data_IF_424902750241
#
_entry.id   IF_424902750241
#
_cell.length_a   1.000
_cell.length_b   1.000
_cell.length_c   1.000
_cell.angle_alpha   90.00
_cell.angle_beta   90.00
_cell.angle_gamma   90.00
#
_symmetry.space_group_name_H-M   'P 1'
#
loop_
_entity.id
_entity.type
_entity.pdbx_description
1 polymer ?
#
# COMPACT_ATOMS: atom_id res chain seq x y z
N UNK A 1 -2.28 5.00 -5.11
CA UNK A 1 -3.16 4.80 -4.09
C UNK A 1 -4.87 5.16 -4.18
N UNK A 2 -4.95 6.03 -5.00
CA UNK A 2 -6.36 6.44 -5.31
C UNK A 2 -7.55 5.54 -6.12
N UNK A 3 -7.03 5.06 -7.02
CA UNK A 3 -7.12 4.01 -7.95
C UNK A 3 -7.56 2.70 -7.17
N UNK A 4 -6.96 2.41 -6.37
CA UNK A 4 -6.88 1.12 -5.23
C UNK A 4 -7.89 1.79 -4.29
N UNK A 5 -8.16 2.41 -3.81
CA UNK A 5 -9.37 2.79 -2.82
C UNK A 5 -10.59 3.14 -4.33
N UNK A 6 -10.64 3.69 -4.91
CA UNK A 6 -11.81 3.54 -5.99
C UNK A 6 -12.30 2.05 -6.37
N UNK A 7 -11.25 0.77 -6.38
CA UNK A 7 -11.69 0.07 -6.66
C UNK A 7 -11.91 -1.08 -5.28
N UNK A 8 -12.21 -0.26 -3.78
CA UNK A 8 -12.66 -1.02 -2.87
C UNK A 8 -11.32 -1.46 -2.39
N UNK A 9 -10.46 -1.58 -2.64
CA UNK A 9 -9.23 -2.07 -2.16
C UNK A 9 -8.85 -1.40 -0.47
N UNK A 10 -8.56 -2.00 0.29
CA UNK A 10 -8.41 -1.48 1.58
C UNK A 10 -6.94 -1.34 1.90
N UNK A 11 -6.62 -0.26 2.05
CA UNK A 11 -5.14 -0.08 2.84
C UNK A 11 -4.86 0.43 4.25
N UNK A 12 -3.54 -0.14 4.03
CA UNK A 12 -3.45 0.32 5.75
C UNK A 12 -2.89 1.68 5.72
N UNK A 13 -1.90 2.13 4.77
CA UNK A 13 -1.45 3.45 4.62
C UNK A 13 -2.48 3.79 3.49
N UNK A 14 -2.86 5.34 3.94
CA UNK A 14 -3.67 6.08 3.00
C UNK A 14 -2.77 6.71 1.95
N UNK A 15 -1.66 7.16 2.86
CA UNK A 15 -0.78 8.47 2.83
C UNK A 15 0.44 7.45 2.34
N UNK A 16 0.93 7.42 1.49
CA UNK A 16 2.76 6.89 1.24
C UNK A 16 3.19 7.94 2.19
N UNK A 17 4.19 6.85 3.29
CA UNK A 17 5.36 7.61 4.03
C UNK A 17 6.56 6.51 3.58
N UNK A 18 7.35 6.99 3.45
CA UNK A 18 9.11 6.99 3.53
C UNK A 18 9.23 5.03 4.23
N UNK A 19 9.79 4.30 3.49
CA UNK A 19 10.41 2.88 4.18
C UNK A 19 11.47 2.68 4.11
N UNK A 20 12.27 1.59 3.94
CA UNK A 20 13.43 1.13 4.09
C UNK A 20 14.12 1.75 2.38
N UNK A 21 15.54 2.32 2.28
CA UNK A 21 16.16 2.87 1.43
C UNK A 21 15.61 4.18 1.27
N UNK A 22 14.80 4.84 1.56
CA UNK A 22 13.80 5.98 1.13
C UNK A 22 13.03 6.28 0.37
N UNK A 23 12.84 5.17 0.25
CA UNK A 23 11.45 4.47 -1.05
C UNK A 23 10.31 4.97 -0.45
N UNK A 24 9.52 5.70 -1.21
CA UNK A 24 7.85 5.65 -0.78
C UNK A 24 7.13 4.27 -1.25
N UNK A 25 6.88 4.11 0.54
CA UNK A 25 5.49 2.89 0.75
C UNK A 25 4.20 3.13 0.92
N UNK A 26 3.48 1.96 1.09
CA UNK A 26 2.17 2.09 1.25
C UNK A 26 1.82 0.66 1.61
N UNK A 27 1.02 -0.46 2.34
CA UNK A 27 0.71 -1.01 3.04
C UNK A 27 -0.90 -1.52 2.31
N UNK A 28 -1.18 -2.77 1.90
CA UNK A 28 -2.34 -3.27 1.65
C UNK A 28 -3.08 -4.04 2.71
N UNK A 29 -3.87 -4.04 3.20
CA UNK A 29 -4.42 -4.57 4.01
C UNK A 29 -5.27 -6.31 3.40
N UNK A 30 -4.59 -7.50 4.19
CA UNK A 30 -4.75 -8.41 3.87
C UNK A 30 -5.88 -9.04 4.03
N UNK A 31 -6.86 -8.63 4.70
CA UNK A 31 -8.26 -8.64 4.12
C UNK A 31 -8.62 -8.57 2.22
N UNK A 32 -7.79 -7.32 1.63
CA UNK A 32 -7.77 -7.25 0.45
C UNK A 32 -6.99 -7.90 -0.63
N UNK A 33 -6.42 -8.49 0.04
CA UNK A 33 -5.14 -9.58 -0.74
C UNK A 33 -5.08 -10.95 -0.52
N UNK A 34 -5.85 -11.34 0.16
CA UNK A 34 -6.33 -13.11 0.40
C UNK A 34 -5.61 -13.40 1.60
N UNK A 35 -5.24 -12.71 2.89
CA UNK A 35 -4.33 -13.19 3.83
C UNK A 35 -3.13 -12.58 3.62
N UNK A 36 -2.47 -11.99 2.69
CA UNK A 36 -0.89 -11.21 2.54
C UNK A 36 -0.56 -10.31 2.88
N UNK A 37 -0.36 -9.48 3.30
CA UNK A 37 0.38 -8.28 3.75
C UNK A 37 0.87 -7.97 2.91
N UNK A 38 0.68 -6.83 1.89
CA UNK A 38 0.99 -6.68 0.60
C UNK A 38 2.14 -5.39 0.94
N UNK A 39 3.31 -5.00 0.40
CA UNK A 39 3.97 -3.61 0.59
C UNK A 39 3.88 -3.24 -1.07
N UNK A 40 3.49 -2.11 -1.12
CA UNK A 40 3.56 -1.03 -2.62
C UNK A 40 4.40 -0.03 -2.37
N UNK A 41 5.57 -0.14 -3.58
CA UNK A 41 7.03 0.39 -3.46
C UNK A 41 7.13 1.02 -4.44
N UNK A 42 7.46 2.58 -3.95
CA UNK A 42 7.86 3.32 -5.35
C UNK A 42 9.59 4.14 -5.06
N UNK A 43 10.53 3.73 -5.72
CA UNK A 43 11.93 4.28 -6.20
C UNK A 43 11.44 4.58 -7.57
N UNK A 44 12.71 6.16 -6.78
CA UNK A 44 12.66 7.04 -8.02
C UNK A 44 13.46 6.51 -9.30
#
# INVERSE_FOLDING_TARGET
LEELKGKGVKLIDEVPRYGAGGAKIAFVHPKSANGVLLELCERK
#
